data_IF_594479999732
#
_entry.id   IF_594479999732
#
_cell.length_a   1.000
_cell.length_b   1.000
_cell.length_c   1.000
_cell.angle_alpha   90.00
_cell.angle_beta   90.00
_cell.angle_gamma   90.00
#
_symmetry.space_group_name_H-M   'P 1'
#
loop_
_entity.id
_entity.type
_entity.pdbx_description
1 polymer ?
#
# COMPACT_ATOMS: atom_id res chain seq x y z
N UNK A 1 18.99 14.42 13.01
CA UNK A 1 18.17 14.14 11.58
C UNK A 1 18.69 14.48 10.74
N UNK A 2 19.79 13.45 9.97
CA UNK A 2 20.75 13.81 8.67
C UNK A 2 19.92 13.93 7.62
N UNK A 3 20.72 14.78 6.53
CA UNK A 3 20.39 14.91 5.20
C UNK A 3 19.69 13.27 4.47
N UNK A 4 20.52 12.07 5.01
CA UNK A 4 20.41 10.80 4.54
C UNK A 4 19.38 10.15 5.17
N UNK A 5 18.97 10.48 6.32
CA UNK A 5 18.01 9.73 7.17
C UNK A 5 16.64 10.83 6.63
N UNK A 6 16.52 12.40 6.35
CA UNK A 6 15.56 12.48 5.43
C UNK A 6 15.04 12.12 4.34
N UNK A 7 16.07 11.75 3.55
CA UNK A 7 16.26 11.11 2.54
C UNK A 7 15.52 9.89 2.38
N UNK A 8 16.05 8.57 3.45
CA UNK A 8 15.75 7.25 3.40
C UNK A 8 13.98 7.37 3.83
N UNK A 9 13.65 8.66 4.96
CA UNK A 9 12.14 8.59 5.96
C UNK A 9 11.46 8.91 4.59
N UNK A 10 11.72 9.82 3.69
CA UNK A 10 10.93 9.88 2.45
C UNK A 10 11.11 8.77 1.39
N UNK A 11 11.57 7.54 1.30
CA UNK A 11 11.57 7.02 0.54
C UNK A 11 10.88 6.21 0.82
N UNK A 12 11.22 5.01 2.25
CA UNK A 12 10.48 4.69 2.85
C UNK A 12 8.86 4.65 3.00
N UNK A 13 8.59 6.16 3.67
CA UNK A 13 7.37 6.62 3.54
C UNK A 13 6.37 6.56 2.55
N UNK A 14 7.19 5.92 1.52
CA UNK A 14 6.27 6.47 -0.12
C UNK A 14 5.81 4.76 -0.04
N UNK A 15 4.35 4.86 -0.05
CA UNK A 15 2.68 4.33 -0.33
C UNK A 15 3.26 3.22 -1.06
N UNK A 16 3.13 1.96 -0.46
CA UNK A 16 2.19 0.40 -0.79
C UNK A 16 0.63 0.97 -0.78
N UNK A 17 0.02 1.43 -1.67
CA UNK A 17 -1.18 1.42 -2.15
C UNK A 17 -1.79 0.73 -3.21
N UNK A 18 -1.78 -1.26 -3.81
CA UNK A 18 -2.20 -1.08 -4.93
C UNK A 18 -2.69 -2.15 -5.53
N UNK A 19 -3.28 -2.99 -4.75
CA UNK A 19 -4.18 -4.46 -4.83
C UNK A 19 -5.52 -4.59 -5.13
N UNK A 20 -6.48 -4.04 -4.34
CA UNK A 20 -7.73 -4.08 -4.05
C UNK A 20 -8.15 -3.86 -5.04
N UNK A 21 -8.08 -3.11 -6.14
CA UNK A 21 -9.18 -2.82 -7.04
C UNK A 21 -9.86 -4.30 -8.38
N UNK A 22 -8.45 -4.86 -8.82
CA UNK A 22 -8.54 -5.92 -9.27
C UNK A 22 -9.56 -6.99 -9.47
N UNK A 23 -9.35 -7.19 -7.59
CA UNK A 23 -9.57 -8.43 -7.61
C UNK A 23 -11.30 -8.75 -6.94
N UNK A 24 -11.81 -7.28 -6.59
CA UNK A 24 -12.97 -7.62 -6.04
C UNK A 24 -14.46 -6.93 -7.01
N UNK A 25 -13.80 -6.30 -8.47
CA UNK A 25 -14.96 -5.93 -9.32
C UNK A 25 -15.58 -7.04 -9.89
N UNK A 26 -15.08 -8.06 -9.87
CA UNK A 26 -15.27 -9.62 -10.68
C UNK A 26 -15.87 -10.47 -9.61
N UNK A 27 -17.06 -10.63 -9.94
CA UNK A 27 -17.84 -11.92 -8.93
C UNK A 27 -16.93 -13.19 -8.91
N UNK A 28 -15.83 -13.49 -8.17
CA UNK A 28 -15.32 -14.65 -8.11
C UNK A 28 -15.56 -15.92 -9.04
N UNK A 29 -15.08 -15.71 -10.13
CA UNK A 29 -15.24 -16.81 -11.90
C UNK A 29 -13.95 -16.82 -11.66
N UNK A 30 -13.04 -18.17 -11.01
CA UNK A 30 -11.95 -18.26 -10.71
C UNK A 30 -10.57 -17.21 -10.40
N UNK A 31 -10.55 -17.78 -9.16
CA UNK A 31 -9.46 -17.20 -7.81
C UNK A 31 -8.10 -16.78 -9.23
N UNK A 32 -7.85 -18.20 -9.93
CA UNK A 32 -6.22 -18.00 -10.92
C UNK A 32 -6.46 -17.19 -11.33
N UNK A 33 -7.27 -16.93 -12.15
CA UNK A 33 -7.70 -15.93 -13.44
C UNK A 33 -7.53 -14.39 -12.61
N UNK A 34 -8.41 -13.61 -11.39
CA UNK A 34 -8.04 -12.96 -11.00
C UNK A 34 -6.76 -12.40 -10.39
N UNK A 35 -5.80 -13.86 -10.09
CA UNK A 35 -4.81 -13.36 -9.27
C UNK A 35 -3.70 -12.74 -10.47
N UNK A 36 -3.64 -14.26 -11.71
CA UNK A 36 -2.97 -13.55 -13.16
C UNK A 36 -3.82 -12.05 -13.43
N UNK A 37 -4.81 -11.54 -13.91
CA UNK A 37 -5.11 -10.59 -13.98
C UNK A 37 -4.84 -9.40 -12.83
N UNK A 38 -4.66 -9.50 -11.64
CA UNK A 38 -3.80 -8.61 -10.94
C UNK A 38 -2.60 -8.12 -11.04
N UNK A 39 -1.40 -9.51 -11.12
CA UNK A 39 -0.43 -9.53 -11.98
C UNK A 39 -0.08 -8.81 -13.25
N UNK A 40 -1.16 -8.99 -14.42
CA UNK A 40 -1.15 -7.83 -15.46
C UNK A 40 -1.12 -6.86 -15.11
N UNK A 41 -2.10 -6.63 -14.52
CA UNK A 41 -2.49 -4.50 -13.99
C UNK A 41 -1.22 -3.88 -13.46
N UNK A 42 -0.84 -5.00 -12.58
CA UNK A 42 0.52 -4.62 -11.81
C UNK A 42 1.77 -4.19 -12.68
N UNK A 43 1.98 -5.04 -13.45
CA UNK A 43 3.00 -5.02 -14.46
C UNK A 43 2.64 -4.16 -15.50
N UNK A 44 1.51 -4.20 -15.98
CA UNK A 44 1.12 -2.85 -16.92
C UNK A 44 1.57 -1.55 -16.14
N UNK A 45 0.68 -0.94 -14.99
CA UNK A 45 1.28 0.56 -14.38
C UNK A 45 2.44 0.27 -14.21
N UNK A 46 3.34 -0.80 -13.61
CA UNK A 46 4.67 -0.52 -13.95
C UNK A 46 5.38 -0.22 -15.45
N UNK A 47 5.22 -0.98 -16.07
CA UNK A 47 5.32 0.08 -17.56
C UNK A 47 5.22 1.26 -17.73
N UNK A 48 3.89 1.23 -17.69
CA UNK A 48 3.42 2.92 -17.81
C UNK A 48 4.31 3.45 -16.88
N UNK A 49 4.18 3.43 -15.34
CA UNK A 49 5.00 4.44 -14.04
C UNK A 49 6.17 4.87 -14.80
N UNK A 50 6.90 3.69 -14.94
CA UNK A 50 8.29 4.09 -15.93
C UNK A 50 8.51 4.77 -16.85
N UNK A 51 7.63 4.64 -17.98
CA UNK A 51 7.34 5.41 -18.76
C UNK A 51 7.16 6.74 -18.74
N UNK A 52 5.96 6.90 -18.08
CA UNK A 52 5.16 8.77 -17.63
C UNK A 52 6.51 8.87 -16.56
N UNK A 53 7.00 8.49 -15.79
CA UNK A 53 8.03 9.15 -14.84
C UNK A 53 9.40 9.08 -15.03
N UNK A 54 10.48 8.69 -15.90
CA UNK A 54 11.48 8.28 -15.96
C UNK A 54 12.82 8.65 -15.13
N UNK A 55 12.07 9.94 -14.29
CA UNK A 55 13.58 10.63 -13.49
C UNK A 55 12.84 10.35 -11.82
N UNK A 56 11.68 9.30 -12.17
CA UNK A 56 11.69 9.09 -10.31
C UNK A 56 11.98 7.85 -10.10
N UNK A 57 11.91 7.51 -8.63
CA UNK A 57 12.06 6.08 -8.18
C UNK A 57 10.69 5.22 -8.44
N UNK A 58 10.69 4.01 -9.12
CA UNK A 58 9.75 3.20 -9.67
C UNK A 58 8.54 3.18 -8.23
N UNK A 59 8.71 3.09 -7.62
CA UNK A 59 7.62 2.63 -6.53
C UNK A 59 7.35 3.84 -6.32
N UNK A 60 7.76 5.32 -6.36
CA UNK A 60 7.39 6.61 -6.24
C UNK A 60 6.09 7.19 -7.50
N UNK A 61 7.12 6.68 -8.45
CA UNK A 61 5.97 6.63 -9.87
C UNK A 61 4.83 5.83 -9.73
N UNK A 62 5.16 4.83 -9.41
CA UNK A 62 3.50 3.66 -9.47
C UNK A 62 2.67 4.34 -8.45
N UNK A 63 3.20 4.46 -6.98
CA UNK A 63 2.17 4.80 -5.62
C UNK A 63 1.08 6.20 -6.55
N UNK A 64 1.96 7.04 -7.26
CA UNK A 64 1.20 8.40 -7.65
C UNK A 64 0.52 8.19 -8.95
N UNK A 65 0.81 7.15 -9.94
CA UNK A 65 -0.65 6.86 -10.95
C UNK A 65 -1.22 5.95 -10.44
N UNK A 66 -0.83 5.05 -9.09
CA UNK A 66 -1.85 4.03 -8.93
C UNK A 66 -3.16 5.23 -7.68
N UNK A 67 -2.24 6.07 -6.91
CA UNK A 67 -3.45 7.29 -6.41
C UNK A 67 -4.14 7.89 -7.52
N UNK A 68 -3.82 8.40 -8.68
CA UNK A 68 -4.40 8.60 -9.39
C UNK A 68 -5.70 7.96 -9.95
N UNK A 69 -5.42 6.75 -10.59
CA UNK A 69 -6.44 5.80 -10.60
C UNK A 69 -7.02 5.58 -10.30
N UNK A 70 -6.81 5.27 -8.65
CA UNK A 70 -7.87 5.67 -7.74
C UNK A 70 -8.95 6.44 -7.44
N UNK A 71 -8.18 7.51 -7.59
CA UNK A 71 -9.08 8.48 -7.63
C UNK A 71 -9.98 8.86 -8.68
N UNK A 72 -9.82 8.59 -10.00
CA UNK A 72 -10.57 8.57 -11.11
C UNK A 72 -12.09 7.38 -11.26
N UNK A 73 -11.54 6.03 -10.56
CA UNK A 73 -12.32 5.08 -9.89
C UNK A 73 -13.69 5.37 -9.27
N UNK A 74 -13.14 6.37 -8.24
CA UNK A 74 -14.12 6.58 -6.94
C UNK A 74 -14.79 7.38 -7.42
N UNK A 75 -14.28 8.40 -8.38
CA UNK A 75 -15.15 9.19 -9.18
C UNK A 75 -16.22 8.94 -10.03
N UNK A 76 -15.82 8.17 -11.19
CA UNK A 76 -16.59 6.73 -11.92
C UNK A 76 -17.34 6.62 -11.55
N UNK A 77 -17.48 5.86 -9.88
CA UNK A 77 -18.45 4.48 -9.79
C UNK A 77 -19.51 5.20 -9.10
N UNK A 78 -20.58 5.01 -9.89
CA UNK A 78 -21.81 5.65 -9.59
C UNK A 78 -22.66 5.13 -8.39
N UNK A 79 -22.12 4.28 -7.80
CA UNK A 79 -22.87 3.66 -6.77
C UNK A 79 -21.84 4.03 -5.22
N UNK A 80 -22.69 4.08 -4.29
CA UNK A 80 -22.12 4.99 -2.95
C UNK A 80 -20.90 3.70 -2.26
N UNK A 81 -21.94 2.94 -2.07
CA UNK A 81 -21.41 1.31 -1.41
C UNK A 81 -20.34 0.99 -1.83
N UNK A 82 -20.61 0.71 -3.60
CA UNK A 82 -19.10 -0.07 -3.91
C UNK A 82 -18.13 1.28 -3.98
N UNK A 83 -18.31 2.42 -3.92
CA UNK A 83 -17.24 3.67 -3.28
C UNK A 83 -16.69 3.34 -2.30
N UNK A 84 -17.63 3.11 -1.33
CA UNK A 84 -17.46 2.77 0.28
C UNK A 84 -16.38 1.38 0.26
N UNK A 85 -16.71 0.69 -0.49
CA UNK A 85 -15.96 -0.62 -0.67
C UNK A 85 -14.77 -0.77 -0.69
N UNK A 86 -14.34 0.40 -2.17
CA UNK A 86 -13.11 0.23 -3.08
C UNK A 86 -12.33 1.22 -1.95
N UNK A 87 -12.82 2.88 -1.44
CA UNK A 87 -11.75 3.05 -0.16
C UNK A 87 -11.59 2.37 1.01
N UNK A 88 -12.68 0.85 1.59
CA UNK A 88 -12.08 0.16 2.48
C UNK A 88 -11.08 -0.68 2.09
N UNK A 89 -10.76 -1.24 1.07
CA UNK A 89 -10.22 -2.16 0.65
C UNK A 89 -8.39 -1.25 -0.26
N UNK A 90 -8.77 -0.43 -0.94
CA UNK A 90 -7.17 0.07 -0.79
C UNK A 90 -6.82 0.73 0.50
N UNK A 91 -7.60 0.95 1.82
CA UNK A 91 -6.98 1.06 3.16
C UNK A 91 -6.93 0.04 3.59
N UNK A 92 -7.21 -1.35 3.39
CA UNK A 92 -7.02 -2.67 3.38
C UNK A 92 -5.36 -3.23 3.52
N UNK A 93 -4.93 -2.75 1.93
CA UNK A 93 -3.86 -2.96 0.81
C UNK A 93 -2.63 -1.90 1.30
N UNK A 94 -3.07 -0.56 1.96
CA UNK A 94 -2.09 0.13 2.27
C UNK A 94 -1.79 -0.25 3.95
N UNK A 95 -2.61 -1.14 4.99
CA UNK A 95 -2.76 -1.42 6.35
C UNK A 95 -1.74 -2.94 6.29
N UNK A 96 -2.36 -3.79 5.50
CA UNK A 96 -1.02 -5.25 4.87
C UNK A 96 0.13 -4.84 4.61
N UNK A 97 0.12 -3.73 3.83
CA UNK A 97 1.69 -3.51 3.44
C UNK A 97 2.68 -3.41 4.14
N UNK A 98 2.27 -2.53 5.24
CA UNK A 98 3.25 -1.89 5.79
C UNK A 98 2.92 -3.09 7.45
N UNK A 99 1.77 -3.43 7.94
CA UNK A 99 2.25 -4.74 8.80
C UNK A 99 2.68 -6.00 8.97
N UNK A 100 2.42 -6.31 7.47
CA UNK A 100 2.07 -8.18 7.49
C UNK A 100 3.19 -7.75 6.66
N UNK A 101 3.34 -7.17 5.03
CA UNK A 101 4.06 -7.40 3.98
C UNK A 101 5.64 -6.90 4.31
N UNK A 102 5.57 -5.94 4.71
CA UNK A 102 7.03 -5.29 4.86
C UNK A 102 7.19 -6.21 6.32
N UNK A 103 6.92 -6.63 7.00
CA UNK A 103 7.86 -7.46 8.37
C UNK A 103 8.15 -8.59 8.00
N UNK A 104 7.22 -9.42 6.64
CA UNK A 104 7.86 -10.37 6.55
C UNK A 104 8.76 -10.23 5.27
N UNK A 105 9.05 -9.27 4.89
CA UNK A 105 9.90 -8.99 4.10
C UNK A 105 11.22 -8.72 4.36
N UNK A 106 11.47 -7.39 5.41
CA UNK A 106 12.50 -7.26 6.78
C UNK A 106 12.78 -8.29 7.79
N UNK A 107 11.98 -9.73 8.03
CA UNK A 107 12.34 -10.38 8.88
C UNK A 107 13.16 -11.86 7.92
N UNK A 108 12.94 -11.76 6.76
CA UNK A 108 13.84 -12.57 5.71
C UNK A 108 15.14 -11.58 5.27
N UNK A 109 15.28 -10.82 5.74
CA UNK A 109 17.09 -10.11 6.04
C UNK A 109 17.56 -10.19 7.24
N UNK A 110 16.77 -10.55 8.23
CA UNK A 110 17.35 -10.70 9.67
C UNK A 110 17.10 -9.59 10.15
N UNK A 111 15.84 -8.93 9.75
CA UNK A 111 15.54 -7.77 10.67
C UNK A 111 14.30 -7.72 11.08
N UNK A 112 13.96 -7.19 12.58
CA UNK A 112 12.84 -7.11 13.29
C UNK A 112 11.95 -5.33 13.07
N UNK A 113 11.36 -5.42 12.56
CA UNK A 113 10.39 -4.13 12.40
C UNK A 113 9.21 -4.17 13.59
N UNK A 114 8.78 -5.02 14.35
CA UNK A 114 7.91 -4.86 15.31
C UNK A 114 7.87 -3.34 15.59
N UNK A 115 8.80 -2.91 16.37
CA UNK A 115 8.83 -1.31 16.31
C UNK A 115 7.76 -0.51 15.74
N UNK A 116 8.57 -0.65 14.20
CA UNK A 116 7.50 0.20 13.24
C UNK A 116 5.89 -0.39 13.07
N UNK A 117 5.63 -1.43 13.04
CA UNK A 117 4.39 -2.07 13.11
C UNK A 117 3.08 -1.53 14.03
N UNK A 118 4.21 -1.97 15.19
CA UNK A 118 3.28 -1.26 16.39
C UNK A 118 2.98 0.30 16.51
N UNK A 119 3.92 1.29 16.43
CA UNK A 119 3.56 2.37 15.74
C UNK A 119 2.83 2.48 14.71
N UNK A 120 2.88 2.10 13.32
CA UNK A 120 1.89 2.47 12.62
C UNK A 120 0.21 1.52 12.73
N UNK A 121 0.03 0.57 13.26
CA UNK A 121 -0.83 -0.03 14.10
C UNK A 121 -2.04 0.88 14.78
N UNK A 122 -1.08 1.67 15.81
CA UNK A 122 -1.67 2.35 16.65
C UNK A 122 -2.27 3.96 16.46
N UNK A 123 -1.41 4.29 15.20
CA UNK A 123 -2.13 5.34 14.26
C UNK A 123 -3.01 5.41 13.66
N UNK A 124 -3.48 4.17 12.61
CA UNK A 124 -4.10 3.62 12.03
C UNK A 124 -5.54 3.06 12.57
N UNK A 125 -5.65 2.63 13.94
CA UNK A 125 -6.42 1.37 14.45
C UNK A 125 -7.54 2.09 13.83
N UNK A 126 -8.22 3.47 14.15
CA UNK A 126 -9.56 3.62 13.72
C UNK A 126 -9.73 3.51 12.20
N UNK A 127 -9.14 3.80 11.61
CA UNK A 127 -9.51 3.81 9.91
C UNK A 127 -9.71 2.41 9.77
N UNK A 128 -8.88 1.51 10.38
CA UNK A 128 -8.97 -0.02 10.31
C UNK A 128 -10.57 -0.56 10.58
N UNK A 129 -10.96 -0.07 11.81
CA UNK A 129 -12.11 -0.16 12.38
C UNK A 129 -13.10 0.36 11.41
N UNK A 130 -13.01 1.38 10.59
CA UNK A 130 -14.31 2.18 9.49
C UNK A 130 -14.09 1.54 8.44
N UNK A 131 -12.90 0.89 7.96
CA UNK A 131 -12.61 0.12 6.74
C UNK A 131 -13.77 -1.45 6.87
N UNK A 132 -13.06 -1.90 8.19
CA UNK A 132 -14.12 -3.35 8.41
C UNK A 132 -15.89 -2.57 8.47
N UNK A 133 -16.29 -2.14 9.18
CA UNK A 133 -17.47 -1.63 9.16
C UNK A 133 -18.14 -1.52 7.87
N UNK A 134 -17.40 -0.49 6.77
CA UNK A 134 -18.17 -0.37 5.66
C UNK A 134 -17.87 -1.54 4.95
N UNK A 135 -17.16 -2.90 4.66
CA UNK A 135 -16.55 -4.24 4.12
C UNK A 135 -17.12 -4.92 4.91
N UNK A 136 -18.10 -4.73 5.71
CA UNK A 136 -18.87 -6.04 6.54
C UNK A 136 -20.55 -6.35 5.54
N UNK A 137 -20.43 -5.67 4.95
CA UNK A 137 -21.76 -6.51 3.93
C UNK A 137 -21.60 -6.68 2.89
N UNK A 138 -20.09 -7.10 2.69
CA UNK A 138 -19.78 -7.49 0.85
C UNK A 138 -19.63 -8.98 0.87
N UNK A 139 -20.21 -9.98 -0.29
CA UNK A 139 -20.06 -11.53 -0.30
C UNK A 139 -18.65 -11.77 -0.03
N UNK A 140 -17.55 -10.88 -0.32
CA UNK A 140 -16.11 -11.44 -0.25
C UNK A 140 -15.45 -9.95 0.98
N UNK A 141 -14.72 -10.59 2.10
CA UNK A 141 -14.80 -9.85 3.09
C UNK A 141 -12.76 -9.61 2.27
N UNK A 142 -12.75 -8.07 2.69
CA UNK A 142 -11.61 -7.68 1.76
C UNK A 142 -10.32 -8.05 2.21
N UNK A 143 -10.35 -8.83 3.26
CA UNK A 143 -9.38 -9.97 3.82
C UNK A 143 -8.94 -11.02 3.23
N UNK A 144 -10.18 -11.46 2.17
CA UNK A 144 -9.66 -12.71 1.91
C UNK A 144 -9.20 -12.57 0.69
N UNK A 145 -9.37 -11.24 0.18
CA UNK A 145 -8.78 -9.89 -1.48
C UNK A 145 -7.51 -9.81 -1.16
N UNK A 146 -7.13 -9.79 -0.15
CA UNK A 146 -5.93 -9.48 0.24
C UNK A 146 -4.99 -10.79 0.48
N UNK A 147 -5.26 -11.19 1.05
CA UNK A 147 -4.42 -13.05 0.74
C UNK A 147 -4.19 -13.32 -0.48
N UNK A 148 -5.24 -13.41 -1.78
CA UNK A 148 -4.88 -13.57 -3.18
C UNK A 148 -3.72 -12.52 -3.86
N UNK A 149 -3.61 -11.11 -3.37
CA UNK A 149 -2.68 -10.53 -3.63
C UNK A 149 -1.18 -9.69 -2.67
N UNK A 150 -1.41 -10.65 -2.23
CA UNK A 150 0.16 -10.82 -1.10
C UNK A 150 1.12 -10.89 -1.83
N UNK A 151 0.99 -11.68 -3.14
CA UNK A 151 2.36 -11.80 -3.72
C UNK A 151 2.79 -10.61 -4.60
N UNK A 152 1.50 -9.71 -4.84
CA UNK A 152 2.24 -8.62 -5.77
C UNK A 152 1.98 -7.06 -4.72
N UNK A 153 1.73 -7.05 -3.26
CA UNK A 153 2.13 -6.32 -2.65
C UNK A 153 3.52 -6.35 -1.63
N UNK A 154 3.76 -7.57 -1.64
CA UNK A 154 5.23 -8.21 -1.83
C UNK A 154 5.93 -7.61 -2.78
N UNK A 155 6.03 -7.59 -3.99
CA UNK A 155 6.95 -6.69 -5.12
C UNK A 155 6.64 -5.66 -5.07
N UNK A 156 5.88 -5.17 -4.73
CA UNK A 156 5.83 -3.56 -4.84
C UNK A 156 6.58 -2.79 -3.49
N UNK A 157 6.41 -3.78 -2.50
CA UNK A 157 7.33 -4.04 -0.87
C UNK A 157 9.43 -3.44 -1.11
N UNK A 158 9.30 -4.81 -2.11
CA UNK A 158 10.74 -4.92 -2.61
C UNK A 158 10.86 -3.65 -3.08
N UNK A 159 10.54 -3.66 -4.05
CA UNK A 159 10.67 -2.41 -5.06
C UNK A 159 11.40 -1.16 -3.96
N UNK A 160 9.94 -1.06 -3.47
CA UNK A 160 10.42 0.45 -2.31
C UNK A 160 11.50 0.15 -1.80
N UNK A 161 11.97 -0.80 -1.11
CA UNK A 161 12.87 -1.03 0.19
C UNK A 161 14.36 -1.17 -1.14
N UNK A 162 14.01 -1.06 -2.09
CA UNK A 162 14.79 -0.93 -3.13
C UNK A 162 15.70 0.33 -3.86
N UNK A 163 14.17 1.12 -4.20
CA UNK A 163 14.44 2.60 -3.90
C UNK A 163 14.97 3.41 -3.32
N UNK A 164 14.24 2.92 -1.99
CA UNK A 164 15.30 3.36 -0.27
C UNK A 164 16.39 2.98 -0.25
N UNK A 165 17.18 2.18 -0.52
CA UNK A 165 18.33 1.47 -0.67
C UNK A 165 19.13 2.03 -1.51
N UNK A 166 18.86 2.18 -3.02
CA UNK A 166 19.13 2.75 -3.90
C UNK A 166 19.58 4.41 -3.51
N UNK A 167 18.35 5.36 -3.06
CA UNK A 167 18.61 6.56 -2.50
C UNK A 167 19.53 6.71 -1.37
N UNK A 168 19.26 6.14 -0.47
CA UNK A 168 20.05 6.13 0.89
C UNK A 168 21.63 5.65 0.81
N UNK A 169 21.98 4.91 -0.37
CA UNK A 169 23.49 3.85 -0.71
C UNK A 169 23.37 3.02 0.12
N UNK A 170 22.37 2.46 0.92
CA UNK A 170 22.27 1.40 1.69
C UNK A 170 21.81 0.10 1.13
N UNK A 171 22.59 -0.73 1.87
CA UNK A 171 21.55 -2.08 1.74
C UNK A 171 20.50 -2.27 1.82
N UNK A 172 19.26 -3.05 1.54
CA UNK A 172 18.50 -3.58 1.81
C UNK A 172 18.15 -3.59 3.13
N UNK A 173 18.95 -4.75 3.71
CA UNK A 173 18.90 -4.87 5.28
C UNK A 173 19.22 -3.53 5.95
N UNK A 174 20.12 -3.07 5.49
CA UNK A 174 20.10 -1.50 5.97
C UNK A 174 19.06 -0.32 6.00
N UNK A 175 18.20 -0.37 4.75
CA UNK A 175 17.00 -0.02 4.85
C UNK A 175 15.55 -0.56 5.86
N UNK A 176 15.75 -2.25 5.59
CA UNK A 176 14.85 -2.61 6.93
C UNK A 176 15.22 -2.19 8.62
N UNK A 177 16.70 -2.26 8.90
CA UNK A 177 17.49 -1.53 10.02
C UNK A 177 17.12 -0.06 10.56
N UNK A 178 17.09 0.93 9.73
CA UNK A 178 16.52 1.94 9.45
C UNK A 178 15.19 2.26 10.00
N UNK A 179 14.29 1.35 9.05
CA UNK A 179 13.10 1.12 9.85
C UNK A 179 12.47 1.17 11.29
N UNK A 180 13.47 0.18 11.72
CA UNK A 180 13.11 -0.21 12.63
C UNK A 180 14.08 0.58 13.93
N UNK A 181 14.58 1.72 13.97
CA UNK A 181 15.69 2.54 14.59
C UNK A 181 14.92 3.99 14.35
N UNK A 182 13.99 4.14 13.13
CA UNK A 182 13.30 5.27 13.12
C UNK A 182 11.59 4.92 13.08
N UNK A 183 11.14 4.24 13.75
CA UNK A 183 9.85 3.62 14.18
C UNK A 183 8.95 4.76 13.62
N UNK A 184 8.66 5.71 14.90
CA UNK A 184 7.57 6.09 14.43
C UNK A 184 7.85 7.72 13.72
N UNK A 185 8.95 8.11 13.34
CA UNK A 185 9.33 9.11 12.57
C UNK A 185 8.60 8.85 10.93
N UNK A 186 8.96 7.25 10.77
CA UNK A 186 8.69 6.78 9.88
C UNK A 186 7.00 6.48 9.89
N UNK A 187 6.38 5.91 10.86
CA UNK A 187 4.83 5.36 10.79
C UNK A 187 3.99 6.91 10.82
N UNK A 188 4.84 8.05 11.48
CA UNK A 188 3.75 9.19 11.47
C UNK A 188 3.30 10.06 9.58
N UNK A 189 4.46 9.63 9.11
CA UNK A 189 4.65 10.21 7.67
C UNK A 189 3.76 9.32 6.67
N UNK A 190 4.32 8.25 6.72
CA UNK A 190 3.35 6.52 6.30
C UNK A 190 1.88 7.14 6.67
N UNK A 191 1.31 7.83 5.50
CA UNK A 191 -0.40 8.30 6.40
C UNK A 191 -1.18 7.93 5.15
N UNK A 192 -2.29 7.55 5.16
CA UNK A 192 -3.45 6.93 4.60
C UNK A 192 -3.87 8.26 3.73
N UNK A 193 -4.33 9.12 4.26
CA UNK A 193 -4.75 10.02 3.83
C UNK A 193 -3.94 11.26 2.78
N UNK A 194 -2.55 11.09 3.02
CA UNK A 194 -1.53 11.40 1.89
C UNK A 194 -1.53 10.68 0.74
N UNK A 195 -1.39 9.21 1.02
CA UNK A 195 -1.60 8.07 0.17
C UNK A 195 -2.55 7.83 -0.54
N UNK A 196 -3.65 8.81 -0.25
CA UNK A 196 -5.22 7.96 -1.28
C UNK A 196 -6.12 8.89 -0.32
N UNK A 197 -5.94 10.47 -0.76
CA UNK A 197 -6.95 11.41 -0.15
C UNK A 197 -8.52 11.42 -0.25
N UNK A 198 -8.61 11.02 -1.41
CA UNK A 198 -10.06 10.77 -1.70
C UNK A 198 -10.59 9.32 -0.93
N UNK A 199 -10.08 8.64 -0.99
CA UNK A 199 -10.27 7.11 -0.23
C UNK A 199 -10.59 7.49 1.19
N UNK A 200 -9.41 8.05 1.96
CA UNK A 200 -9.34 8.84 3.25
C UNK A 200 -10.72 9.44 3.83
N UNK A 201 -11.32 10.49 2.51
CA UNK A 201 -12.40 11.42 2.77
C UNK A 201 -13.18 10.21 2.50
N UNK A 202 -13.84 9.74 1.82
CA UNK A 202 -14.53 8.17 1.94
C UNK A 202 -14.81 7.68 2.99
N UNK A 203 -13.80 7.21 3.41
CA UNK A 203 -13.90 6.36 4.55
C UNK A 203 -14.14 7.17 6.35
N UNK A 204 -13.61 8.73 5.88
CA UNK A 204 -14.11 9.20 7.22
C UNK A 204 -15.92 10.09 6.60
N UNK A 205 -15.82 10.33 5.73
CA UNK A 205 -17.66 10.60 5.78
C UNK A 205 -18.34 10.20 5.46
N UNK A 206 -18.49 8.86 5.88
CA UNK A 206 -19.45 7.50 6.27
C UNK A 206 -20.00 7.29 7.44
N UNK A 207 -21.34 8.05 7.43
CA UNK A 207 -21.71 8.16 8.36
C UNK A 207 -22.75 6.46 9.09
#
# INVERSE_FOLDING_TARGET
>A
MNAIDRRVIAGVAGVVCFFAIAVVGSRFYLEKRAVAHAQQVAEQLRREAAARHPDQPLSLAMAKDASAQMSAELRNEPDEKKRQFRAAAAFYGFYEANTIVRAEYCRELGVDITPFVKAFESRHVELLQKAKKLSADFPTTVEHAMELIKPQLREVTAQEIADAAAKGKMSKKQVCAFVAGHADAIASRATFAKAQPDAYAMLNDAH
#
